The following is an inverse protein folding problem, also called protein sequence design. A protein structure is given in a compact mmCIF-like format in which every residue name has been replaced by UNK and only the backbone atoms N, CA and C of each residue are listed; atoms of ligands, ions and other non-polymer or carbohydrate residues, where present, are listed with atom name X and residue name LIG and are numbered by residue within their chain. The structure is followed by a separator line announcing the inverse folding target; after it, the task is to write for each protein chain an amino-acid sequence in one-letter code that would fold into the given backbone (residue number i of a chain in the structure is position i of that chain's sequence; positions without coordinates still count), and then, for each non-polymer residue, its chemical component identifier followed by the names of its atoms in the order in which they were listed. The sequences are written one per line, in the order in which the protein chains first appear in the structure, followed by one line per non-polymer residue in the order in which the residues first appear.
data_IF_716425174619
#
_entry.id   IF_716425174619
#
_cell.length_a   1.000
_cell.length_b   1.000
_cell.length_c   1.000
_cell.angle_alpha   90.00
_cell.angle_beta   90.00
_cell.angle_gamma   90.00
#
_symmetry.space_group_name_H-M   'P 1'
#
loop_
_entity.id
_entity.type
_entity.pdbx_description
1 polymer ?
#
# COMPACT_ATOMS: atom_id res chain seq x y z
N UNK A 1 111.91 21.06 36.98
CA UNK A 1 111.49 19.60 37.11
C UNK A 1 109.78 19.54 37.58
N UNK A 2 109.38 19.95 38.54
CA UNK A 2 108.12 19.73 38.72
C UNK A 2 107.30 20.60 38.54
N UNK A 3 107.40 21.64 37.91
CA UNK A 3 106.33 22.58 37.27
C UNK A 3 105.97 22.31 35.91
N UNK A 4 107.14 21.22 35.53
CA UNK A 4 106.40 20.58 33.64
C UNK A 4 105.24 19.82 34.17
N UNK A 5 105.72 18.75 35.70
CA UNK A 5 104.76 17.50 35.81
C UNK A 5 103.54 17.84 35.93
N UNK A 6 103.45 19.28 36.72
CA UNK A 6 102.01 19.65 36.99
C UNK A 6 101.25 19.74 36.39
N UNK A 7 102.02 21.08 35.15
CA UNK A 7 101.21 21.26 34.07
C UNK A 7 101.20 20.01 33.22
N UNK A 8 101.68 19.26 32.91
CA UNK A 8 101.96 17.65 32.07
C UNK A 8 100.36 17.30 32.29
N UNK A 9 100.28 16.94 33.70
CA UNK A 9 99.20 16.40 34.62
C UNK A 9 97.76 16.72 34.42
N UNK A 10 97.68 18.31 34.30
CA UNK A 10 96.76 19.34 34.33
C UNK A 10 95.96 19.50 33.12
N UNK A 11 97.09 19.28 32.06
CA UNK A 11 96.17 18.93 30.44
C UNK A 11 96.54 17.67 30.45
N UNK A 12 96.40 16.73 30.54
CA UNK A 12 95.96 15.72 30.92
C UNK A 12 94.59 15.41 31.06
N UNK A 13 94.24 15.98 32.62
CA UNK A 13 92.73 15.76 33.12
C UNK A 13 92.12 16.73 32.07
N UNK A 14 92.51 18.24 32.04
CA UNK A 14 91.50 18.88 31.20
C UNK A 14 90.78 18.17 29.62
N UNK A 15 92.13 17.13 29.03
CA UNK A 15 92.25 16.65 28.22
C UNK A 15 90.93 15.48 28.34
N UNK A 16 90.57 14.77 29.57
CA UNK A 16 89.96 13.76 29.99
C UNK A 16 88.95 14.07 30.15
N UNK A 17 88.69 15.23 30.62
CA UNK A 17 87.14 15.76 30.56
C UNK A 17 86.31 16.59 28.99
N UNK A 18 87.51 16.85 28.32
CA UNK A 18 86.83 17.01 26.60
C UNK A 18 86.43 15.78 26.36
N UNK A 19 87.11 14.98 26.29
CA UNK A 19 86.75 13.58 25.58
C UNK A 19 85.46 13.00 26.01
N UNK A 20 84.96 13.21 27.60
CA UNK A 20 84.08 12.85 28.66
C UNK A 20 82.65 13.69 28.17
N UNK A 21 83.36 15.23 27.79
CA UNK A 21 81.88 16.22 27.08
C UNK A 21 81.69 15.74 25.52
N UNK A 22 82.83 15.74 24.98
CA UNK A 22 82.13 14.88 23.40
C UNK A 22 81.95 14.20 23.67
N UNK A 23 81.70 12.86 23.87
CA UNK A 23 80.68 11.10 24.34
C UNK A 23 79.54 11.59 24.91
N UNK A 24 79.56 12.69 25.34
CA UNK A 24 77.93 13.10 25.72
C UNK A 24 77.13 13.92 25.09
N UNK A 25 77.98 14.77 24.28
CA UNK A 25 77.58 15.22 22.81
C UNK A 25 77.34 14.71 21.56
N UNK A 26 78.19 13.55 21.65
CA UNK A 26 77.80 12.07 20.77
C UNK A 26 76.95 11.74 20.82
N UNK A 27 76.26 11.45 22.25
CA UNK A 27 74.97 10.42 22.46
C UNK A 27 73.40 11.31 22.24
N UNK A 28 73.91 12.64 23.20
CA UNK A 28 73.46 13.57 22.51
C UNK A 28 72.50 13.74 21.08
N UNK A 29 73.41 13.92 20.24
CA UNK A 29 73.30 14.21 18.85
C UNK A 29 72.57 13.16 17.96
N UNK A 30 73.00 11.84 18.09
CA UNK A 30 72.36 10.89 17.91
C UNK A 30 70.98 10.15 18.80
N UNK A 31 70.84 11.10 19.79
CA UNK A 31 69.04 10.57 19.97
C UNK A 31 68.17 11.68 19.55
N UNK A 32 69.04 13.15 19.23
CA UNK A 32 68.00 13.97 18.70
C UNK A 32 67.91 13.78 16.59
N UNK A 33 68.60 13.24 16.43
CA UNK A 33 68.79 12.40 15.12
C UNK A 33 67.91 11.45 14.88
N UNK A 34 67.79 10.15 15.57
CA UNK A 34 66.87 9.09 15.96
C UNK A 34 65.75 10.09 16.21
N UNK A 35 65.01 10.67 16.90
CA UNK A 35 64.01 11.95 17.34
C UNK A 35 63.47 12.18 16.08
N UNK A 36 64.40 13.39 15.10
CA UNK A 36 64.11 13.72 13.78
C UNK A 36 63.30 12.68 13.36
N UNK A 37 64.21 11.63 13.12
CA UNK A 37 64.06 10.60 12.20
C UNK A 37 62.58 10.14 12.28
N UNK A 38 62.22 9.60 13.33
CA UNK A 38 61.04 9.36 13.62
C UNK A 38 60.11 10.42 13.41
N UNK A 39 59.88 11.46 13.88
CA UNK A 39 59.05 12.89 13.52
C UNK A 39 58.77 13.00 12.09
N UNK A 40 59.98 12.67 11.29
CA UNK A 40 59.75 12.39 9.55
C UNK A 40 58.66 11.49 9.29
N UNK A 41 59.23 9.91 9.95
CA UNK A 41 58.40 9.33 9.59
C UNK A 41 56.75 9.18 9.95
N UNK A 42 56.61 9.23 11.18
CA UNK A 42 55.63 9.91 11.75
C UNK A 42 54.54 11.46 11.05
N UNK A 43 55.36 11.84 10.50
CA UNK A 43 54.68 13.04 9.33
C UNK A 43 54.52 12.66 7.79
N UNK A 44 54.90 11.50 7.65
CA UNK A 44 54.84 10.85 6.07
C UNK A 44 53.64 9.86 7.00
N UNK A 45 53.54 8.73 7.81
CA UNK A 45 52.34 8.21 8.07
C UNK A 45 51.16 8.95 8.18
N UNK A 46 50.58 10.10 8.59
CA UNK A 46 49.84 11.26 8.64
C UNK A 46 49.68 11.57 7.54
N UNK A 47 50.29 12.10 6.81
CA UNK A 47 50.13 12.79 5.23
C UNK A 47 49.65 11.68 4.49
N UNK A 48 50.29 10.09 4.73
CA UNK A 48 48.70 9.48 3.72
C UNK A 48 47.62 9.10 4.57
N UNK A 49 47.32 9.15 5.74
CA UNK A 49 46.23 8.98 6.18
C UNK A 49 45.18 9.73 5.88
N UNK A 50 45.58 11.25 6.15
CA UNK A 50 44.83 12.65 5.35
C UNK A 50 44.72 12.33 4.13
N UNK A 51 45.68 11.68 3.06
CA UNK A 51 44.99 11.72 1.25
C UNK A 51 44.04 10.53 1.95
N UNK A 52 44.62 9.60 1.95
CA UNK A 52 43.45 8.48 2.63
C UNK A 52 41.62 9.06 3.03
N UNK A 53 41.50 9.71 4.11
CA UNK A 53 40.53 9.99 4.91
C UNK A 53 39.82 11.07 3.70
N UNK A 54 40.66 11.94 3.17
CA UNK A 54 39.96 13.00 2.27
C UNK A 54 39.26 11.75 0.81
N UNK A 55 40.27 10.99 0.39
CA UNK A 55 39.18 10.41 -0.75
C UNK A 55 38.31 9.17 -0.33
N UNK A 56 38.60 8.81 1.15
CA UNK A 56 36.66 8.29 1.42
C UNK A 56 35.68 9.03 1.64
N UNK A 57 35.96 10.86 1.88
CA UNK A 57 35.29 11.84 2.30
C UNK A 57 34.39 12.23 0.86
N UNK A 58 35.23 12.09 0.01
CA UNK A 58 34.85 12.54 -1.15
C UNK A 58 33.52 11.24 -1.86
N UNK A 59 34.34 9.85 -1.74
CA UNK A 59 33.42 8.61 -2.17
C UNK A 59 32.06 8.44 -1.60
N UNK A 60 32.36 9.20 -0.29
CA UNK A 60 30.69 9.14 0.71
C UNK A 60 30.12 11.02 0.22
N UNK A 61 30.61 11.54 0.00
CA UNK A 61 30.28 13.00 -0.70
C UNK A 61 29.07 12.56 -1.84
N UNK A 62 29.74 11.59 -2.75
CA UNK A 62 29.32 11.12 -4.11
C UNK A 62 27.96 9.92 -3.93
N UNK A 63 28.05 8.82 -3.24
CA UNK A 63 26.97 8.73 -2.65
C UNK A 63 26.07 9.20 -2.13
N UNK A 64 26.45 10.20 -1.23
CA UNK A 64 24.90 11.18 -0.34
C UNK A 64 24.51 11.87 -1.86
N UNK A 65 24.84 12.50 -2.43
CA UNK A 65 24.13 12.75 -4.07
C UNK A 65 23.84 12.01 -4.61
N UNK A 66 24.15 10.96 -5.17
CA UNK A 66 23.45 9.79 -5.21
C UNK A 66 21.85 9.56 -4.70
N UNK A 67 21.81 9.33 -3.56
CA UNK A 67 20.71 8.93 -2.35
C UNK A 67 19.73 9.64 -2.26
N UNK A 68 19.95 11.19 -2.19
CA UNK A 68 19.56 12.61 -2.42
C UNK A 68 18.60 12.79 -3.21
N UNK A 69 19.03 12.11 -4.80
CA UNK A 69 18.60 12.52 -6.22
C UNK A 69 17.55 11.04 -5.96
N UNK A 70 17.72 10.06 -5.54
CA UNK A 70 16.67 8.74 -5.49
C UNK A 70 15.38 8.98 -4.94
N UNK A 71 15.90 9.66 -3.17
CA UNK A 71 14.67 10.29 -2.82
C UNK A 71 13.84 11.28 -3.36
N UNK A 72 14.33 12.26 -4.08
CA UNK A 72 13.52 12.74 -4.61
C UNK A 72 12.66 12.27 -5.75
N UNK A 73 13.01 11.51 -6.61
CA UNK A 73 12.82 10.85 -7.79
C UNK A 73 11.56 9.67 -7.21
N UNK A 74 11.93 9.17 -5.87
CA UNK A 74 10.82 8.46 -5.08
C UNK A 74 9.46 9.42 -4.76
N UNK A 75 9.94 10.56 -3.88
CA UNK A 75 9.11 11.20 -3.35
C UNK A 75 7.75 11.39 -4.31
N UNK A 76 8.53 12.02 -5.83
CA UNK A 76 7.89 12.52 -7.21
C UNK A 76 6.90 11.40 -7.22
N UNK A 77 7.22 10.41 -7.16
CA UNK A 77 6.54 8.74 -8.01
C UNK A 77 5.56 8.45 -7.13
N UNK A 78 5.63 8.70 -5.74
CA UNK A 78 4.55 9.01 -4.19
C UNK A 78 3.34 9.85 -4.84
N UNK A 79 4.13 10.71 -4.95
CA UNK A 79 3.02 12.36 -5.12
C UNK A 79 2.26 11.83 -6.48
N UNK A 80 2.95 11.66 -7.49
CA UNK A 80 2.03 11.04 -8.80
C UNK A 80 0.82 10.09 -8.50
N UNK A 81 1.39 8.89 -7.76
CA UNK A 81 0.57 7.62 -7.35
C UNK A 81 -0.17 8.07 -6.83
N UNK A 82 -0.35 8.58 -5.93
CA UNK A 82 -1.42 9.01 -4.54
C UNK A 82 -2.22 10.29 -5.49
N UNK A 83 -1.78 10.98 -6.34
CA UNK A 83 -2.68 11.73 -7.50
C UNK A 83 -3.81 10.72 -8.23
N UNK A 84 -3.01 9.73 -8.78
CA UNK A 84 -3.69 8.45 -9.47
C UNK A 84 -4.71 8.11 -8.52
N UNK A 85 -4.49 7.73 -7.06
CA UNK A 85 -5.37 6.92 -6.27
C UNK A 85 -6.28 8.04 -6.16
N UNK A 86 -6.51 9.01 -5.99
CA UNK A 86 -7.66 9.97 -5.54
C UNK A 86 -8.17 10.60 -6.71
N UNK A 87 -7.95 10.52 -7.69
CA UNK A 87 -8.90 10.24 -9.23
C UNK A 87 -9.86 8.88 -8.90
N UNK A 88 -8.97 8.08 -8.62
CA UNK A 88 -9.65 6.22 -9.08
C UNK A 88 -10.82 6.28 -7.86
N UNK A 89 -10.67 6.50 -6.42
CA UNK A 89 -11.55 6.57 -5.69
C UNK A 89 -13.10 7.47 -6.04
N UNK A 90 -12.60 8.79 -6.41
CA UNK A 90 -13.76 9.47 -6.75
C UNK A 90 -14.63 8.86 -8.08
N UNK A 91 -13.82 8.48 -9.44
CA UNK A 91 -14.62 7.79 -10.14
C UNK A 91 -15.13 6.20 -9.94
N UNK A 92 -14.71 5.40 -9.19
CA UNK A 92 -15.30 4.73 -8.45
C UNK A 92 -16.80 5.16 -7.50
N UNK A 93 -16.79 6.03 -6.59
CA UNK A 93 -17.57 6.43 -6.45
C UNK A 93 -18.83 6.85 -7.16
N UNK A 94 -18.52 7.76 -7.69
CA UNK A 94 -19.18 8.09 -8.90
C UNK A 94 -19.94 6.81 -9.82
N UNK A 95 -19.21 5.84 -10.18
CA UNK A 95 -20.09 4.77 -11.06
C UNK A 95 -20.81 3.88 -10.40
N UNK A 96 -20.29 3.32 -8.95
CA UNK A 96 -21.20 2.96 -7.96
C UNK A 96 -22.45 3.69 -7.40
N UNK A 97 -22.33 5.12 -7.43
CA UNK A 97 -23.49 6.02 -6.92
C UNK A 97 -24.65 6.20 -8.02
N UNK A 98 -24.15 6.60 -9.35
CA UNK A 98 -25.39 7.31 -10.54
C UNK A 98 -25.54 5.70 -11.07
N UNK A 99 -24.54 4.77 -11.43
CA UNK A 99 -24.67 3.62 -11.67
C UNK A 99 -25.89 2.92 -11.24
N UNK A 100 -25.30 2.19 -9.86
CA UNK A 100 -26.21 1.79 -9.04
C UNK A 100 -27.62 2.68 -9.00
N UNK A 101 -28.00 3.72 -8.89
CA UNK A 101 -29.08 4.32 -8.50
C UNK A 101 -30.07 4.71 -9.97
N UNK A 102 -29.35 4.61 -11.01
CA UNK A 102 -29.69 4.29 -12.42
C UNK A 102 -30.49 3.25 -12.96
N UNK A 103 -29.38 2.15 -12.38
CA UNK A 103 -30.07 0.55 -12.48
C UNK A 103 -31.11 0.74 -11.65
N UNK A 104 -31.19 0.70 -10.27
CA UNK A 104 -32.45 0.63 -9.59
C UNK A 104 -33.68 1.42 -10.04
N UNK A 105 -33.57 2.62 -10.41
CA UNK A 105 -34.30 3.86 -10.98
C UNK A 105 -35.24 2.50 -12.12
N UNK A 106 -34.29 2.40 -13.34
CA UNK A 106 -34.72 1.47 -14.50
C UNK A 106 -36.03 0.31 -13.85
N UNK A 107 -35.42 0.12 -13.25
CA UNK A 107 -35.75 -1.59 -12.67
C UNK A 107 -37.10 -1.33 -12.35
N UNK A 108 -37.56 0.00 -11.37
CA UNK A 108 -38.84 0.03 -10.67
C UNK A 108 -39.72 0.78 -11.34
N UNK A 109 -38.95 1.03 -12.58
CA UNK A 109 -39.90 1.99 -14.12
C UNK A 109 -40.11 0.94 -14.82
N UNK A 110 -39.82 -0.54 -14.79
CA UNK A 110 -40.06 -1.43 -15.37
C UNK A 110 -41.64 -1.62 -15.69
N UNK A 111 -42.57 -1.65 -16.61
CA UNK A 111 -43.65 -2.23 -16.53
C UNK A 111 -43.77 -3.68 -16.51
N UNK A 112 -42.88 -4.47 -16.74
CA UNK A 112 -42.77 -5.78 -16.36
C UNK A 112 -42.39 -6.27 -14.59
N UNK A 113 -41.50 -5.58 -14.24
CA UNK A 113 -41.62 -5.60 -12.96
C UNK A 113 -42.47 -4.96 -11.81
N UNK A 114 -43.18 -4.37 -12.45
CA UNK A 114 -44.70 -3.26 -12.36
C UNK A 114 -45.73 -4.20 -11.71
N UNK A 115 -45.80 -5.01 -13.00
CA UNK A 115 -47.08 -6.38 -13.83
C UNK A 115 -46.64 -7.77 -12.34
N UNK A 116 -45.13 -7.90 -12.51
CA UNK A 116 -44.73 -9.01 -11.60
C UNK A 116 -45.34 -8.80 -10.25
N UNK A 117 -44.90 -7.44 -9.42
CA UNK A 117 -45.68 -7.16 -8.10
C UNK A 117 -47.08 -6.86 -7.97
N UNK A 118 -47.77 -6.32 -9.09
CA UNK A 118 -49.20 -6.96 -9.14
C UNK A 118 -49.75 -7.73 -9.24
N UNK A 119 -49.29 -8.68 -9.90
CA UNK A 119 -49.55 -10.08 -10.12
C UNK A 119 -49.39 -10.66 -8.68
N UNK A 120 -48.37 -10.85 -7.84
CA UNK A 120 -48.15 -10.94 -6.27
C UNK A 120 -49.25 -10.57 -5.86
N UNK A 121 -49.40 -9.45 -5.56
CA UNK A 121 -50.63 -8.20 -4.58
C UNK A 121 -51.73 -9.42 -5.19
N UNK A 122 -52.26 -9.62 -5.88
CA UNK A 122 -53.41 -10.46 -6.86
C UNK A 122 -53.36 -11.64 -6.04
N UNK A 123 -52.30 -12.29 -6.42
CA UNK A 123 -52.26 -14.06 -5.80
C UNK A 123 -52.56 -13.53 -4.00
N UNK A 124 -51.83 -12.76 -3.37
CA UNK A 124 -51.87 -12.33 -2.03
C UNK A 124 -53.52 -12.70 -1.50
N UNK A 125 -54.51 -11.96 -2.83
CA UNK A 125 -55.76 -11.52 -2.11
C UNK A 125 -56.67 -12.66 -2.79
N UNK A 126 -56.20 -13.51 -3.55
CA UNK A 126 -56.57 -14.56 -3.90
C UNK A 126 -56.54 -15.67 -2.65
N UNK A 127 -55.32 -16.25 -1.88
CA UNK A 127 -54.73 -16.53 -0.81
C UNK A 127 -56.18 -16.52 0.37
N UNK A 128 -55.87 -14.99 0.56
CA UNK A 128 -56.60 -14.67 1.77
C UNK A 128 -57.97 -14.73 1.21
N UNK A 129 -58.50 -14.62 0.23
CA UNK A 129 -60.19 -15.10 0.16
C UNK A 129 -60.36 -16.36 0.04
N UNK A 130 -59.30 -17.66 -0.39
CA UNK A 130 -59.35 -19.17 -0.26
C UNK A 130 -59.49 -19.39 1.12
N UNK A 131 -58.69 -19.03 2.05
CA UNK A 131 -58.59 -19.20 3.26
C UNK A 131 -60.12 -18.98 3.97
N UNK A 132 -60.37 -17.70 3.85
CA UNK A 132 -61.06 -17.19 4.37
C UNK A 132 -62.68 -17.84 3.84
N UNK A 133 -62.78 -18.41 2.90
CA UNK A 133 -63.77 -19.58 2.27
C UNK A 133 -64.00 -20.81 2.84
N UNK A 134 -62.28 -21.23 3.44
CA UNK A 134 -62.54 -22.89 3.79
C UNK A 134 -62.55 -22.61 5.30
N UNK A 135 -62.32 -20.96 5.98
CA UNK A 135 -62.95 -20.68 7.81
C UNK A 135 -64.20 -20.98 7.48
N UNK A 136 -64.74 -20.41 6.69
CA UNK A 136 -66.13 -20.64 6.36
C UNK A 136 -67.01 -21.75 6.24
N UNK A 137 -66.35 -22.50 5.33
CA UNK A 137 -66.33 -23.75 5.06
C UNK A 137 -66.72 -24.61 5.80
N UNK A 138 -65.57 -24.28 7.22
CA UNK A 138 -65.51 -25.19 8.41
C UNK A 138 -66.40 -24.72 9.44
N UNK A 139 -67.13 -23.57 9.49
CA UNK A 139 -68.04 -22.77 10.26
C UNK A 139 -69.53 -23.16 9.94
N UNK A 140 -69.58 -23.58 8.65
CA UNK A 140 -71.32 -24.12 8.32
C UNK A 140 -71.24 -25.99 8.36
N UNK A 141 -69.86 -26.54 8.10
CA UNK A 141 -70.06 -27.81 8.78
C UNK A 141 -70.04 -27.94 9.71
N UNK A 142 -69.63 -26.78 11.00
CA UNK A 142 -69.89 -27.11 12.20
C UNK A 142 -70.55 -26.61 12.74
N UNK A 143 -72.34 -26.45 12.02
CA UNK A 143 -73.34 -25.90 12.37
C UNK A 143 -73.91 -24.72 12.83
N UNK A 144 -72.96 -24.31 12.34
CA UNK A 144 -73.12 -22.23 12.61
C UNK A 144 -73.52 -21.47 11.19
N UNK A 145 -74.61 -20.55 10.97
CA UNK A 145 -75.44 -19.99 10.26
C UNK A 145 -74.16 -19.05 9.87
N UNK A 146 -73.37 -19.05 8.42
CA UNK A 146 -72.72 -17.79 7.85
C UNK A 146 -73.33 -16.77 7.15
N UNK A 147 -73.12 -15.52 8.00
CA UNK A 147 -73.12 -14.08 7.06
C UNK A 147 -72.12 -14.71 5.57
N UNK A 148 -73.07 -14.34 4.46
CA UNK A 148 -72.88 -14.28 2.63
C UNK A 148 -71.35 -14.16 2.94
N UNK A 149 -70.88 -15.19 2.47
CA UNK A 149 -69.94 -15.29 1.82
C UNK A 149 -70.04 -15.57 -0.03
N UNK A 150 -69.78 -14.41 -0.73
CA UNK A 150 -70.02 -14.41 -2.07
C UNK A 150 -69.10 -15.43 -2.92
N UNK A 151 -69.49 -16.59 -3.21
CA UNK A 151 -68.51 -17.37 -4.53
C UNK A 151 -68.62 -16.46 -5.75
N UNK A 152 -67.91 -15.76 -6.09
CA UNK A 152 -67.09 -15.21 -7.26
C UNK A 152 -67.36 -16.07 -8.44
N UNK A 153 -67.17 -17.18 -8.33
CA UNK A 153 -66.93 -18.29 -8.76
C UNK A 153 -65.34 -18.17 -9.88
N UNK A 154 -64.31 -17.57 -9.25
CA UNK A 154 -62.82 -17.51 -9.58
C UNK A 154 -62.37 -18.33 -9.02
N UNK A 155 -61.57 -19.53 -9.83
CA UNK A 155 -60.91 -20.64 -9.41
C UNK A 155 -59.40 -20.15 -8.47
N UNK A 156 -59.54 -19.43 -7.70
CA UNK A 156 -58.46 -18.45 -6.78
C UNK A 156 -57.02 -19.41 -6.56
N UNK A 157 -57.12 -21.43 -6.62
CA UNK A 157 -56.40 -21.94 -6.60
C UNK A 157 -55.19 -21.83 -7.90
N UNK A 158 -56.15 -22.15 -9.18
CA UNK A 158 -55.39 -21.37 -10.47
C UNK A 158 -54.96 -20.07 -10.49
N UNK A 159 -55.36 -19.34 -9.77
CA UNK A 159 -54.74 -17.86 -10.10
C UNK A 159 -53.57 -17.42 -9.28
N UNK A 160 -53.33 -18.31 -8.19
CA UNK A 160 -52.25 -18.31 -7.18
C UNK A 160 -51.14 -19.33 -8.08
N UNK A 161 -51.34 -20.39 -8.42
CA UNK A 161 -50.54 -21.13 -9.45
C UNK A 161 -49.71 -20.30 -10.59
N UNK A 162 -50.75 -19.59 -11.35
CA UNK A 162 -50.33 -18.23 -12.70
C UNK A 162 -49.32 -17.53 -12.01
N UNK A 163 -49.77 -16.82 -10.70
CA UNK A 163 -48.91 -16.03 -10.72
C UNK A 163 -47.61 -16.37 -10.00
N UNK A 164 -47.33 -17.68 -9.40
CA UNK A 164 -46.22 -18.63 -9.26
C UNK A 164 -44.97 -18.87 -9.93
N UNK A 165 -45.84 -19.25 -10.75
CA UNK A 165 -45.40 -19.50 -12.59
C UNK A 165 -45.03 -18.39 -13.19
N UNK A 166 -45.83 -17.20 -13.32
CA UNK A 166 -45.37 -16.01 -13.68
C UNK A 166 -44.05 -15.34 -13.10
N UNK A 167 -44.17 -15.71 -11.52
CA UNK A 167 -42.90 -15.12 -10.97
C UNK A 167 -41.64 -15.44 -10.68
N UNK A 168 -41.89 -17.07 -11.36
CA UNK A 168 -40.14 -18.07 -11.12
C UNK A 168 -40.47 -18.11 -12.61
N UNK A 169 -40.86 -17.60 -13.49
CA UNK A 169 -40.38 -17.60 -15.35
C UNK A 169 -39.87 -15.75 -15.56
N UNK A 170 -39.81 -14.94 -14.47
CA UNK A 170 -39.31 -13.91 -14.72
C UNK A 170 -37.58 -14.44 -14.79
N UNK A 171 -37.36 -14.00 -16.11
CA UNK A 171 -35.92 -13.63 -16.42
C UNK A 171 -35.27 -12.57 -15.28
N UNK A 172 -34.53 -12.42 -14.60
CA UNK A 172 -34.17 -11.07 -13.71
C UNK A 172 -32.93 -10.54 -14.38
N UNK A 173 -32.10 -11.24 -15.47
CA UNK A 173 -31.38 -10.21 -15.98
C UNK A 173 -32.28 -9.54 -17.65
N UNK A 174 -33.00 -10.11 -17.70
CA UNK A 174 -34.11 -9.33 -18.61
C UNK A 174 -34.82 -8.23 -17.77
N UNK A 175 -35.67 -8.35 -17.16
CA UNK A 175 -36.25 -7.62 -16.23
C UNK A 175 -35.60 -6.60 -15.81
N UNK A 176 -33.98 -6.70 -15.69
CA UNK A 176 -33.23 -5.79 -15.08
C UNK A 176 -32.77 -4.90 -15.84
N UNK A 177 -33.07 -4.59 -17.69
CA UNK A 177 -32.55 -4.35 -18.77
C UNK A 177 -31.09 -4.96 -18.96
N UNK A 178 -30.45 -6.26 -18.46
CA UNK A 178 -29.06 -6.33 -18.20
C UNK A 178 -28.64 -6.64 -19.61
N UNK A 179 -30.03 -6.68 -20.67
CA UNK A 179 -29.30 -7.36 -22.01
C UNK A 179 -28.44 -7.13 -22.47
N UNK A 180 -28.45 -5.35 -22.59
CA UNK A 180 -27.89 -4.39 -23.64
C UNK A 180 -26.29 -3.84 -22.78
N UNK A 181 -26.72 -4.17 -21.51
CA UNK A 181 -25.29 -4.25 -20.42
C UNK A 181 -24.11 -5.50 -21.32
N UNK A 182 -23.65 -4.97 -22.05
CA UNK A 182 -21.71 -5.85 -22.80
C UNK A 182 -21.36 -5.66 -22.05
N UNK A 183 -22.10 -7.29 -21.14
CA UNK A 183 -21.28 -7.87 -20.61
C UNK A 183 -19.49 -8.43 -20.67
N UNK A 184 -19.73 -8.50 -21.53
CA UNK A 184 -18.16 -8.66 -22.71
C UNK A 184 -17.31 -6.91 -22.24
N UNK A 185 -17.92 -6.27 -22.72
CA UNK A 185 -17.40 -4.96 -22.81
C UNK A 185 -17.20 -4.61 -20.72
N UNK A 186 -18.12 -5.09 -19.63
CA UNK A 186 -17.99 -5.09 -18.22
C UNK A 186 -16.58 -5.78 -18.31
N UNK A 187 -16.35 -7.07 -18.17
CA UNK A 187 -15.30 -8.29 -18.61
C UNK A 187 -14.15 -7.27 -19.20
N UNK A 188 -14.69 -6.83 -20.43
CA UNK A 188 -13.17 -6.32 -21.16
C UNK A 188 -12.44 -5.24 -20.35
N UNK A 189 -13.59 -4.36 -19.60
CA UNK A 189 -12.62 -3.54 -18.74
C UNK A 189 -12.18 -3.45 -17.54
N UNK A 190 -12.82 -4.97 -17.03
CA UNK A 190 -12.00 -5.54 -15.75
C UNK A 190 -10.80 -6.44 -16.08
N UNK A 191 -10.77 -7.40 -16.99
CA UNK A 191 -9.39 -7.88 -17.88
C UNK A 191 -8.48 -7.32 -18.49
N UNK A 192 -8.68 -5.95 -19.21
CA UNK A 192 -7.88 -5.19 -19.97
C UNK A 192 -7.00 -4.26 -19.21
N UNK A 193 -7.63 -3.56 -17.80
CA UNK A 193 -7.20 -3.23 -16.76
C UNK A 193 -6.26 -4.30 -15.65
N UNK A 194 -6.87 -5.06 -15.10
CA UNK A 194 -6.19 -6.55 -14.15
C UNK A 194 -5.52 -7.14 -15.14
N UNK A 195 -4.40 -6.79 -16.57
CA UNK A 195 -4.07 -7.43 -17.02
C UNK A 195 -2.63 -6.64 -17.28
N UNK A 196 -2.46 -5.90 -16.67
CA UNK A 196 -0.91 -5.23 -16.88
C UNK A 196 0.25 -5.64 -15.51
N UNK A 197 -0.61 -6.63 -14.85
CA UNK A 197 -0.12 -6.50 -13.52
C UNK A 197 0.61 -8.41 -13.49
N UNK A 198 1.00 -9.05 -14.92
CA UNK A 198 1.69 -10.37 -14.90
C UNK A 198 2.51 -10.49 -16.39
N UNK A 199 4.03 -9.70 -15.98
CA UNK A 199 5.07 -10.22 -16.50
C UNK A 199 6.44 -9.09 -17.34
#
# INVERSE_FOLDING_TARGET
MQVLHYESQKNLFDCEKDVLQLGVVVTEKKMSEDNVMGLERNKLSLGAAIIQLKQENEGLSIQLEILERDLAENDRVVEEKSALLGGFDRDIQWVMKDGLVGIVDHVLESLEFGYGVNRFCEACVAIGKALGMKEAKKLVGGGFGLAVVTDDGVDHEMVVEEALDAFASLDYMFVLGLEGLNVGKLKWIVQSRGGASSS
#
